data_IF_785116889845
#
_entry.id   IF_785116889845
#
_cell.length_a   1.000
_cell.length_b   1.000
_cell.length_c   1.000
_cell.angle_alpha   90.00
_cell.angle_beta   90.00
_cell.angle_gamma   90.00
#
_symmetry.space_group_name_H-M   'P 1'
#
loop_
_entity.id
_entity.type
_entity.pdbx_description
1 polymer ?
#
# COMPACT_ATOMS: atom_id res chain seq x y z
N UNK A 1 -12.06 3.07 52.00
CA UNK A 1 -13.25 3.75 51.36
C UNK A 1 -12.60 4.60 50.23
N UNK A 2 -12.51 4.16 48.95
CA UNK A 2 -12.20 4.10 47.75
C UNK A 2 -13.11 4.67 46.59
N UNK A 3 -13.87 5.96 45.83
CA UNK A 3 -14.24 5.99 45.59
C UNK A 3 -13.98 5.95 43.77
N UNK A 4 -14.85 4.91 42.91
CA UNK A 4 -14.31 4.29 41.89
C UNK A 4 -14.99 5.89 41.30
N UNK A 5 -14.08 6.26 40.07
CA UNK A 5 -14.74 7.48 39.35
C UNK A 5 -14.94 6.66 38.39
N UNK A 6 -16.32 6.79 37.67
CA UNK A 6 -17.01 5.90 36.30
C UNK A 6 -16.48 6.97 35.46
N UNK A 7 -15.86 6.41 34.30
CA UNK A 7 -16.09 7.21 32.44
C UNK A 7 -17.22 7.33 31.98
N UNK A 8 -17.06 8.10 31.16
CA UNK A 8 -18.45 8.61 30.95
C UNK A 8 -18.25 8.06 29.23
N UNK A 9 -19.79 6.79 29.65
CA UNK A 9 -20.18 6.78 28.37
C UNK A 9 -20.34 7.02 27.28
N UNK A 10 -19.25 6.96 26.10
CA UNK A 10 -19.81 7.23 24.73
C UNK A 10 -20.82 6.85 24.10
N UNK A 11 -22.00 7.13 24.27
CA UNK A 11 -23.24 7.17 23.63
C UNK A 11 -23.51 8.35 23.25
N UNK A 12 -23.27 8.81 21.69
CA UNK A 12 -23.42 9.96 21.27
C UNK A 12 -24.23 9.52 19.68
N UNK A 13 -25.19 8.62 19.18
CA UNK A 13 -25.90 8.71 18.07
C UNK A 13 -26.19 10.23 18.04
N UNK A 14 -25.47 11.09 17.07
CA UNK A 14 -26.55 12.25 16.81
C UNK A 14 -28.04 11.71 16.04
N UNK A 15 -28.70 11.70 16.69
CA UNK A 15 -29.53 11.60 15.51
C UNK A 15 -30.39 12.67 14.94
N UNK A 16 -30.97 11.82 13.25
CA UNK A 16 -30.93 13.18 12.04
C UNK A 16 -31.98 13.62 12.24
N UNK A 17 -32.49 14.78 13.09
CA UNK A 17 -33.93 15.67 12.93
C UNK A 17 -33.57 16.72 12.57
N UNK A 18 -33.54 16.87 10.88
CA UNK A 18 -33.75 17.63 10.07
C UNK A 18 -33.75 17.21 8.73
N UNK A 19 -35.26 17.25 7.98
CA UNK A 19 -35.47 17.25 7.05
C UNK A 19 -34.93 18.46 5.81
N UNK A 20 -34.39 18.16 4.84
CA UNK A 20 -33.83 19.31 4.01
C UNK A 20 -34.58 18.83 2.86
N UNK A 21 -35.48 20.11 2.57
CA UNK A 21 -36.56 20.38 1.70
C UNK A 21 -36.03 20.27 0.52
N UNK A 22 -36.15 19.35 -0.63
CA UNK A 22 -36.24 19.63 -1.91
C UNK A 22 -34.97 18.56 -2.71
N UNK A 23 -35.52 17.28 -3.02
CA UNK A 23 -34.82 16.49 -3.52
C UNK A 23 -36.09 15.15 -4.11
N UNK A 24 -37.14 15.79 -4.65
CA UNK A 24 -38.54 14.96 -5.06
C UNK A 24 -38.38 16.21 -6.83
N UNK A 25 -37.70 14.84 -7.73
CA UNK A 25 -38.39 15.25 -9.19
C UNK A 25 -36.80 14.91 -9.97
N UNK A 26 -36.30 13.56 -10.37
CA UNK A 26 -35.90 12.86 -11.32
C UNK A 26 -37.39 12.55 -11.79
N UNK A 27 -37.45 13.03 -12.70
CA UNK A 27 -38.42 12.76 -13.83
C UNK A 27 -37.41 11.84 -15.48
N UNK A 28 -37.71 10.71 -15.33
CA UNK A 28 -37.33 9.67 -16.06
C UNK A 28 -36.91 10.46 -17.21
N UNK A 29 -36.00 11.05 -18.31
CA UNK A 29 -36.16 11.01 -19.60
C UNK A 29 -34.70 10.78 -20.17
N UNK A 30 -35.05 9.29 -20.53
CA UNK A 30 -33.92 8.65 -21.33
C UNK A 30 -33.30 9.57 -22.71
N UNK A 31 -32.23 10.07 -22.34
CA UNK A 31 -31.30 11.14 -23.18
C UNK A 31 -30.00 9.73 -24.27
N UNK A 32 -30.30 9.22 -24.95
CA UNK A 32 -29.99 8.74 -25.89
C UNK A 32 -28.80 9.88 -26.77
N UNK A 33 -27.51 9.60 -26.03
CA UNK A 33 -26.33 10.34 -27.10
C UNK A 33 -26.48 9.51 -28.44
N UNK A 34 -27.20 10.30 -29.74
CA UNK A 34 -26.78 10.19 -31.23
C UNK A 34 -25.16 10.41 -30.88
N UNK A 35 -24.29 9.30 -31.22
CA UNK A 35 -23.00 9.46 -31.84
C UNK A 35 -22.95 9.25 -32.89
N UNK A 36 -22.95 10.64 -33.53
CA UNK A 36 -22.29 10.35 -35.16
C UNK A 36 -20.59 10.17 -35.21
N UNK A 37 -20.91 8.71 -35.89
CA UNK A 37 -19.49 8.42 -36.37
C UNK A 37 -19.01 9.23 -37.07
N UNK A 38 -18.64 10.33 -36.68
CA UNK A 38 -16.97 10.77 -37.74
C UNK A 38 -16.37 9.83 -38.30
N UNK A 39 -15.71 9.88 -39.70
CA UNK A 39 -15.06 9.45 -40.19
C UNK A 39 -13.77 9.45 -39.48
N UNK A 40 -13.37 8.57 -38.95
CA UNK A 40 -11.49 8.39 -38.62
C UNK A 40 -11.07 8.61 -39.66
N UNK A 41 -10.21 10.08 -39.36
CA UNK A 41 -9.07 10.41 -40.65
C UNK A 41 -7.94 9.51 -39.83
N UNK A 42 -7.20 8.94 -40.10
CA UNK A 42 -5.71 8.32 -40.36
C UNK A 42 -4.76 9.62 -40.20
N UNK A 43 -5.25 10.53 -39.36
CA UNK A 43 -3.80 11.26 -39.10
C UNK A 43 -2.47 10.40 -38.23
N UNK A 44 -1.62 9.79 -38.86
CA UNK A 44 -0.28 9.28 -38.02
C UNK A 44 0.42 10.61 -38.26
N UNK A 45 0.37 11.19 -37.30
CA UNK A 45 1.21 12.29 -37.36
C UNK A 45 2.47 11.85 -36.99
N UNK A 46 3.64 11.92 -37.28
CA UNK A 46 5.27 11.45 -36.46
C UNK A 46 5.15 12.43 -35.45
N UNK A 47 4.96 13.37 -35.28
CA UNK A 47 5.06 14.32 -33.60
C UNK A 47 4.25 13.78 -32.51
N UNK A 48 3.76 13.14 -32.81
CA UNK A 48 2.48 11.81 -31.71
C UNK A 48 3.86 11.06 -31.12
N UNK A 49 4.84 10.45 -32.05
CA UNK A 49 4.91 9.37 -31.63
C UNK A 49 6.77 10.26 -30.82
N UNK A 50 7.24 11.07 -31.30
CA UNK A 50 8.36 11.65 -30.71
C UNK A 50 7.85 12.14 -29.45
N UNK A 51 6.87 13.08 -29.28
CA UNK A 51 6.24 13.19 -27.74
C UNK A 51 6.18 12.23 -26.75
N UNK A 52 5.85 11.23 -27.03
CA UNK A 52 6.07 9.67 -25.96
C UNK A 52 7.37 9.44 -25.75
N UNK A 53 8.71 9.64 -26.57
CA UNK A 53 9.55 9.60 -26.03
C UNK A 53 10.60 10.12 -25.05
N UNK A 54 9.60 11.27 -24.63
CA UNK A 54 10.19 11.94 -23.24
C UNK A 54 8.87 11.71 -22.29
N UNK A 55 8.20 10.87 -22.03
CA UNK A 55 7.20 10.80 -20.78
C UNK A 55 8.17 10.32 -19.77
N UNK A 56 8.37 11.55 -18.62
CA UNK A 56 9.32 10.53 -17.59
C UNK A 56 8.03 9.46 -16.95
N UNK A 57 8.86 8.57 -16.65
CA UNK A 57 7.73 7.22 -15.92
C UNK A 57 7.66 7.56 -14.25
N UNK A 58 6.69 7.03 -13.78
CA UNK A 58 6.20 7.19 -12.49
C UNK A 58 7.90 6.63 -11.74
N UNK A 59 8.52 5.71 -12.09
CA UNK A 59 9.69 4.92 -11.52
C UNK A 59 11.16 6.38 -11.17
N UNK A 60 10.93 6.78 -12.89
CA UNK A 60 12.20 8.25 -13.02
C UNK A 60 12.00 9.26 -11.86
N UNK A 61 10.19 9.55 -12.12
CA UNK A 61 9.78 10.49 -11.21
C UNK A 61 10.14 10.07 -9.47
N UNK A 62 9.68 8.90 -9.15
CA UNK A 62 10.10 8.47 -7.84
C UNK A 62 11.58 8.45 -7.48
N UNK A 63 12.88 8.47 -8.28
CA UNK A 63 13.69 8.07 -7.99
C UNK A 63 14.63 9.75 -8.01
N UNK A 64 14.17 10.52 -8.62
CA UNK A 64 14.73 12.21 -9.00
C UNK A 64 13.64 12.45 -7.75
N UNK A 65 13.04 12.16 -7.23
CA UNK A 65 11.91 12.59 -5.74
C UNK A 65 13.07 12.24 -4.11
N UNK A 66 13.14 10.73 -4.59
CA UNK A 66 14.28 10.51 -3.13
C UNK A 66 14.71 11.62 -3.15
N UNK A 67 14.99 11.66 -1.76
CA UNK A 67 16.03 12.63 -1.19
C UNK A 67 17.38 11.23 -0.60
N UNK A 68 18.59 11.56 -0.85
CA UNK A 68 19.28 10.57 -0.59
C UNK A 68 20.38 11.59 0.94
N UNK A 69 20.24 10.73 1.81
CA UNK A 69 21.07 11.36 2.99
C UNK A 69 22.26 10.14 3.45
N UNK A 70 22.99 10.70 3.41
CA UNK A 70 24.49 10.29 3.63
C UNK A 70 24.71 10.04 5.14
N UNK A 71 25.34 9.05 5.58
CA UNK A 71 25.48 8.52 7.15
C UNK A 71 24.41 8.40 8.04
N UNK A 72 23.19 8.07 7.52
CA UNK A 72 21.94 7.72 8.52
C UNK A 72 21.46 6.26 8.08
N UNK A 73 21.49 5.40 9.36
CA UNK A 73 20.96 5.56 10.61
C UNK A 73 22.61 5.79 11.03
N UNK A 74 23.80 5.32 10.18
CA UNK A 74 24.89 5.03 10.67
C UNK A 74 25.98 5.53 9.86
N UNK A 75 27.21 5.46 9.93
CA UNK A 75 28.22 6.38 8.65
C UNK A 75 28.59 4.74 7.59
N UNK A 76 28.40 5.25 6.59
CA UNK A 76 28.38 4.29 5.12
C UNK A 76 27.08 3.90 5.19
N UNK A 77 25.59 4.40 5.38
CA UNK A 77 25.19 4.15 4.99
C UNK A 77 24.36 5.11 4.32
N UNK A 78 23.85 5.06 3.11
CA UNK A 78 22.94 6.43 2.22
C UNK A 78 21.74 5.74 2.51
N UNK A 79 20.84 6.54 3.31
CA UNK A 79 19.51 6.44 3.61
C UNK A 79 18.73 7.14 2.17
N UNK A 80 17.59 6.51 1.98
CA UNK A 80 16.67 6.77 0.94
C UNK A 80 15.29 7.26 1.76
N UNK A 81 15.30 8.43 1.59
CA UNK A 81 13.92 8.99 2.35
C UNK A 81 12.96 9.10 0.95
N UNK A 82 11.82 8.16 1.53
CA UNK A 82 10.74 8.40 0.73
C UNK A 82 9.55 9.96 0.87
N UNK A 83 9.98 10.25 2.08
CA UNK A 83 9.10 11.56 2.25
C UNK A 83 8.58 12.49 1.28
N UNK A 84 9.43 13.10 0.41
CA UNK A 84 8.94 14.11 -1.10
C UNK A 84 7.90 13.34 -1.79
N UNK A 85 8.21 11.96 -1.86
CA UNK A 85 7.37 11.12 -2.80
C UNK A 85 5.99 10.82 -1.77
N UNK A 86 6.17 11.16 -0.61
CA UNK A 86 4.60 11.06 0.11
C UNK A 86 4.42 12.20 -0.30
N UNK A 87 4.76 13.29 0.20
CA UNK A 87 4.65 14.83 -0.07
C UNK A 87 3.83 15.24 -1.02
N UNK A 88 4.03 14.54 -2.75
CA UNK A 88 4.01 14.70 -3.67
C UNK A 88 2.40 14.24 -3.81
N UNK A 89 1.05 15.02 -3.80
CA UNK A 89 -0.14 13.69 -3.74
C UNK A 89 -0.70 13.06 -5.25
N UNK A 90 0.08 14.09 -6.01
CA UNK A 90 -0.19 13.39 -7.55
C UNK A 90 0.71 12.28 -8.10
N UNK A 91 1.71 12.15 -7.17
CA UNK A 91 2.71 11.42 -7.70
C UNK A 91 2.77 10.14 -6.35
N UNK A 92 2.27 10.14 -5.37
CA UNK A 92 1.99 9.13 -4.10
C UNK A 92 0.74 8.74 -5.01
N UNK A 93 -0.65 9.20 -5.78
CA UNK A 93 -1.31 8.51 -6.23
C UNK A 93 -0.95 7.72 -7.45
N UNK A 94 0.02 8.69 -8.12
CA UNK A 94 0.45 7.00 -9.43
C UNK A 94 1.31 6.16 -9.20
N UNK A 95 2.37 6.23 -8.20
CA UNK A 95 3.14 5.50 -7.05
C UNK A 95 1.73 4.18 -6.50
N UNK A 96 0.84 4.53 -6.03
CA UNK A 96 -0.15 3.25 -5.32
C UNK A 96 -0.57 2.58 -6.52
N UNK A 97 -1.09 3.23 -8.10
CA UNK A 97 -1.63 2.72 -8.64
C UNK A 97 -0.93 1.48 -9.24
N UNK A 98 0.97 1.95 -9.53
CA UNK A 98 1.88 1.10 -9.96
C UNK A 98 1.94 0.15 -9.24
N UNK A 99 2.06 0.19 -8.05
CA UNK A 99 2.77 -0.59 -7.33
C UNK A 99 1.56 -1.58 -7.21
N UNK A 100 0.12 -1.48 -7.55
CA UNK A 100 -0.89 -2.71 -7.26
C UNK A 100 -1.07 -3.01 -8.79
N UNK A 101 -0.86 -2.44 -9.63
CA UNK A 101 -1.13 -2.86 -11.19
C UNK A 101 -1.09 -3.98 -11.30
N UNK A 102 0.14 -4.71 -10.78
CA UNK A 102 0.33 -6.15 -11.01
C UNK A 102 -0.70 -7.22 -10.48
N UNK A 103 -1.61 -6.81 -9.90
CA UNK A 103 -2.09 -7.60 -8.72
C UNK A 103 -3.04 -7.71 -8.84
N UNK A 104 -4.27 -6.96 -9.87
CA UNK A 104 -5.28 -6.90 -10.30
C UNK A 104 -6.38 -7.56 -10.59
N UNK A 105 -6.18 -8.65 -11.42
CA UNK A 105 -6.29 -9.86 -11.34
C UNK A 105 -6.22 -11.18 -10.36
N UNK A 106 -5.22 -10.43 -9.42
CA UNK A 106 -5.20 -11.74 -8.40
C UNK A 106 -6.08 -11.69 -6.73
N UNK A 107 -7.16 -11.10 -7.28
CA UNK A 107 -8.46 -11.22 -6.00
C UNK A 107 -8.06 -11.30 -4.67
N UNK A 108 -6.86 -9.84 -4.64
CA UNK A 108 -6.42 -9.20 -3.30
C UNK A 108 -7.91 -9.37 -2.51
N UNK A 109 -7.15 -10.03 -1.06
CA UNK A 109 -8.53 -9.42 0.03
C UNK A 109 -8.23 -8.71 0.79
N UNK A 110 -6.96 -8.58 0.83
CA UNK A 110 -6.63 -8.01 2.20
C UNK A 110 -5.41 -7.49 2.16
N UNK A 111 -4.60 -6.22 2.38
CA UNK A 111 -3.68 -5.69 2.18
C UNK A 111 -2.52 -6.05 3.20
N UNK A 112 -1.70 -6.34 3.82
CA UNK A 112 -1.10 -6.37 5.08
C UNK A 112 0.35 -5.48 4.91
N UNK A 113 0.55 -3.75 5.68
CA UNK A 113 1.40 -2.91 5.52
C UNK A 113 2.19 -3.36 6.93
N UNK A 114 3.90 -3.03 6.29
CA UNK A 114 4.66 -3.31 6.98
C UNK A 114 5.05 -1.70 7.84
N UNK A 115 4.69 -1.50 9.57
CA UNK A 115 5.03 -0.61 10.16
C UNK A 115 6.55 -0.26 9.54
N UNK A 116 6.43 1.32 9.20
CA UNK A 116 5.93 2.05 9.63
C UNK A 116 5.05 3.00 8.34
N UNK A 117 6.31 3.00 7.57
CA UNK A 117 5.69 3.77 6.42
C UNK A 117 5.04 2.68 5.21
N UNK A 118 5.31 2.00 5.51
CA UNK A 118 4.29 0.67 4.62
C UNK A 118 2.74 0.78 4.86
N UNK A 119 2.52 1.20 6.27
CA UNK A 119 1.12 2.01 6.24
C UNK A 119 0.62 2.80 5.29
N UNK A 120 0.85 3.57 4.93
CA UNK A 120 0.19 4.93 4.37
C UNK A 120 0.72 4.16 2.87
N UNK A 121 1.63 3.34 2.05
CA UNK A 121 1.56 2.72 1.12
C UNK A 121 0.51 1.50 1.16
N UNK A 122 0.30 0.96 2.02
CA UNK A 122 -0.33 -0.32 1.92
C UNK A 122 -1.88 0.01 2.37
N UNK A 123 -2.26 1.06 2.79
CA UNK A 123 -3.46 1.58 3.17
C UNK A 123 -4.27 2.21 1.82
N UNK A 124 -3.49 2.97 1.29
CA UNK A 124 -4.08 3.20 -0.39
C UNK A 124 -3.92 2.22 -0.90
N UNK A 125 -2.82 1.53 -1.42
CA UNK A 125 -3.25 0.47 -1.77
C UNK A 125 -4.26 -0.53 -1.78
N UNK A 126 -4.90 -0.71 -0.67
CA UNK A 126 -6.00 -1.31 0.11
C UNK A 126 -7.29 -1.09 -0.79
N UNK A 127 -7.30 0.61 -0.52
CA UNK A 127 -7.89 1.50 -0.96
C UNK A 127 -8.75 1.28 -3.04
N UNK A 128 -7.15 1.01 -3.08
CA UNK A 128 -7.09 1.13 -4.68
C UNK A 128 -7.85 -0.43 -5.47
N UNK A 129 -7.56 -1.56 -4.56
CA UNK A 129 -8.00 -2.70 -4.92
C UNK A 129 -9.27 -3.19 -4.59
N UNK A 130 -9.66 -2.40 -3.70
CA UNK A 130 -11.19 -2.93 -3.05
C UNK A 130 -11.54 -3.79 -1.53
N UNK A 131 -9.71 -4.28 -1.23
CA UNK A 131 -9.10 -4.92 -0.26
C UNK A 131 -9.32 -4.10 1.47
N UNK A 132 -9.66 -5.47 2.26
CA UNK A 132 -9.26 -5.00 3.75
C UNK A 132 -7.66 -4.48 3.56
N UNK A 133 -7.56 -3.66 5.17
CA UNK A 133 -6.00 -2.95 5.57
C UNK A 133 -5.83 -3.50 6.50
N UNK A 134 -4.52 -4.15 6.77
CA UNK A 134 -3.70 -4.86 7.97
C UNK A 134 -2.73 -4.42 8.57
N UNK A 135 -1.94 -3.67 9.45
CA UNK A 135 -1.42 -3.64 10.23
C UNK A 135 -0.43 -4.42 10.39
N UNK A 136 0.84 -4.63 10.07
CA UNK A 136 2.13 -5.67 10.65
C UNK A 136 3.07 -4.83 11.12
N UNK A 137 2.78 -4.98 12.95
CA UNK A 137 3.42 -3.84 13.85
C UNK A 137 4.70 -4.77 14.32
N UNK A 138 5.63 -3.49 15.29
CA UNK A 138 6.43 -3.73 15.88
C UNK A 138 5.97 -4.70 17.26
N UNK A 139 6.85 -5.25 18.03
CA UNK A 139 6.09 -5.93 19.29
C UNK A 139 5.71 -4.85 20.33
N UNK A 140 4.12 -5.37 20.96
CA UNK A 140 3.58 -4.48 22.42
C UNK A 140 2.87 -3.22 21.90
N UNK A 141 2.53 -3.11 20.55
CA UNK A 141 1.62 -2.04 19.54
C UNK A 141 0.24 -2.19 19.36
N UNK A 142 0.25 -3.78 19.59
CA UNK A 142 -1.38 -4.00 19.45
C UNK A 142 -2.31 -4.48 20.73
N UNK A 143 -3.23 -3.97 20.51
CA UNK A 143 -3.88 -4.52 22.00
C UNK A 143 -4.36 -5.31 21.92
N UNK A 144 -4.48 -6.41 20.97
CA UNK A 144 -5.65 -7.57 20.85
C UNK A 144 -4.46 -8.91 20.68
N UNK A 145 -5.29 -10.40 20.44
CA UNK A 145 -4.93 -11.46 20.30
C UNK A 145 -4.05 -11.04 19.08
N UNK A 146 -2.77 -11.51 19.38
CA UNK A 146 -1.75 -11.60 18.21
C UNK A 146 -1.01 -12.65 17.96
N UNK A 147 -0.36 -12.65 16.56
CA UNK A 147 0.76 -13.59 16.42
C UNK A 147 1.75 -12.95 16.31
N UNK A 148 2.72 -13.54 16.61
CA UNK A 148 4.17 -12.85 16.12
C UNK A 148 4.91 -13.76 15.47
N UNK A 149 6.03 -13.23 14.55
CA UNK A 149 7.09 -13.69 13.49
C UNK A 149 8.11 -13.16 13.67
N UNK A 150 9.25 -13.46 14.32
CA UNK A 150 10.75 -12.90 14.81
C UNK A 150 11.45 -13.18 13.29
N UNK A 151 12.08 -12.58 13.12
CA UNK A 151 13.40 -12.46 12.49
C UNK A 151 14.16 -12.22 12.60
N UNK A 152 16.00 -12.48 11.95
CA UNK A 152 17.11 -11.91 12.39
C UNK A 152 17.04 -10.81 11.46
N UNK A 153 18.00 -9.81 12.30
CA UNK A 153 18.76 -8.44 11.39
C UNK A 153 19.95 -8.93 11.46
N UNK A 154 20.84 -7.64 10.69
CA UNK A 154 22.56 -7.85 10.79
C UNK A 154 22.97 -8.28 11.96
N UNK A 155 22.43 -7.53 12.97
CA UNK A 155 22.45 -6.92 14.41
C UNK A 155 21.35 -7.26 15.21
N UNK A 156 20.96 -8.76 15.74
CA UNK A 156 20.23 -8.68 16.91
C UNK A 156 18.80 -9.51 16.37
N UNK A 157 17.75 -9.80 16.73
CA UNK A 157 16.31 -10.14 16.02
C UNK A 157 15.58 -9.21 16.25
N UNK A 158 14.37 -9.32 15.76
CA UNK A 158 13.16 -8.60 15.47
C UNK A 158 11.94 -9.29 15.94
N UNK A 159 10.97 -8.67 15.69
CA UNK A 159 9.40 -8.93 15.23
C UNK A 159 8.36 -8.57 15.08
N UNK A 160 7.32 -8.97 13.94
CA UNK A 160 5.74 -8.67 13.50
C UNK A 160 4.83 -9.06 14.31
N UNK A 161 4.31 -8.54 14.41
CA UNK A 161 2.90 -8.68 15.03
C UNK A 161 1.97 -8.11 14.11
N UNK A 162 0.61 -8.60 13.97
CA UNK A 162 -0.83 -8.91 13.58
C UNK A 162 -1.35 -9.37 14.36
N UNK A 163 -2.94 -9.14 14.24
CA UNK A 163 -4.12 -9.50 15.84
C UNK A 163 -4.38 -11.37 14.35
N UNK A 164 -4.67 -11.77 15.68
CA UNK A 164 -5.02 -13.52 15.33
C UNK A 164 -6.48 -13.49 14.30
N UNK A 165 -7.39 -12.48 14.67
CA UNK A 165 -8.48 -12.30 13.88
C UNK A 165 -8.24 -11.54 12.98
N UNK A 166 -7.09 -11.29 11.81
CA UNK A 166 -7.07 -9.77 10.85
C UNK A 166 -7.74 -10.40 9.46
N UNK A 167 -8.16 -11.63 9.39
CA UNK A 167 -8.81 -11.93 8.26
C UNK A 167 -9.24 -13.40 8.32
N UNK A 168 -10.16 -14.02 7.57
CA UNK A 168 -10.18 -15.36 7.29
C UNK A 168 -9.56 -16.17 6.76
N UNK A 169 -9.29 -17.61 7.04
CA UNK A 169 -8.91 -18.40 6.63
C UNK A 169 -8.71 -18.24 5.08
N UNK A 170 -7.81 -19.30 4.06
CA UNK A 170 -7.55 -18.81 2.87
C UNK A 170 -8.01 -17.14 2.24
N UNK A 171 -7.97 -16.43 2.73
CA UNK A 171 -7.54 -15.10 2.19
C UNK A 171 -6.01 -14.65 1.99
N UNK A 172 -6.59 -13.99 0.49
CA UNK A 172 -5.38 -13.74 -0.44
C UNK A 172 -4.94 -12.26 0.05
N UNK A 173 -3.49 -12.45 0.28
CA UNK A 173 -3.06 -11.11 1.41
C UNK A 173 -1.72 -10.45 -0.04
N UNK A 174 -1.61 -9.01 -0.47
CA UNK A 174 -0.93 -8.46 -0.42
C UNK A 174 0.03 -8.11 0.55
N UNK A 175 1.57 -8.33 0.59
CA UNK A 175 2.59 -7.77 1.24
C UNK A 175 2.87 -6.48 1.05
N UNK A 176 2.57 -5.34 1.49
CA UNK A 176 3.46 -3.76 1.10
C UNK A 176 4.29 -3.32 2.15
N UNK A 177 5.47 -2.49 1.72
CA UNK A 177 5.74 -2.29 2.16
C UNK A 177 7.14 -0.55 1.08
N UNK A 178 7.89 -0.24 1.59
CA UNK A 178 8.28 1.36 1.42
C UNK A 178 9.55 1.08 0.56
N UNK A 179 10.14 -0.06 1.67
CA UNK A 179 11.64 -0.70 0.55
C UNK A 179 11.79 -2.16 1.33
N UNK A 180 12.37 -2.84 -0.14
CA UNK A 180 12.91 -3.53 -0.03
C UNK A 180 14.49 -4.06 0.28
N UNK A 181 15.19 -3.97 1.25
CA UNK A 181 16.66 -4.48 1.68
C UNK A 181 16.69 -5.45 1.33
N UNK A 182 17.59 -6.09 2.80
CA UNK A 182 17.78 -7.26 3.06
C UNK A 182 16.56 -8.76 3.08
N UNK A 183 15.44 -7.91 2.83
CA UNK A 183 14.10 -8.93 2.34
C UNK A 183 13.82 -9.52 4.05
N UNK A 184 14.24 -9.44 5.63
CA UNK A 184 14.39 -9.99 6.41
C UNK A 184 12.66 -9.81 6.90
N UNK A 185 12.45 -8.53 7.03
CA UNK A 185 10.86 -8.14 7.70
C UNK A 185 10.08 -8.42 6.72
N UNK A 186 10.26 -8.37 5.29
CA UNK A 186 8.91 -8.84 4.24
C UNK A 186 9.12 -10.09 4.43
N UNK A 187 10.02 -10.96 4.60
CA UNK A 187 9.72 -12.26 4.66
C UNK A 187 9.01 -12.91 6.06
N UNK A 188 9.30 -11.85 7.43
CA UNK A 188 8.82 -12.37 8.30
C UNK A 188 7.06 -12.41 8.15
N UNK A 189 6.75 -10.76 7.77
CA UNK A 189 5.77 -10.69 7.24
C UNK A 189 4.70 -11.27 6.42
N UNK A 190 5.07 -11.99 5.68
CA UNK A 190 4.72 -13.28 4.62
C UNK A 190 4.48 -14.25 5.34
N UNK A 191 5.50 -14.56 6.21
CA UNK A 191 5.35 -15.84 7.28
C UNK A 191 4.50 -15.75 8.33
N UNK A 192 4.37 -14.39 8.73
CA UNK A 192 3.20 -14.08 9.64
C UNK A 192 1.73 -14.50 8.95
N UNK A 193 1.32 -13.81 7.99
CA UNK A 193 0.34 -14.17 6.92
C UNK A 193 0.18 -15.24 6.52
N UNK A 194 0.85 -16.08 6.66
CA UNK A 194 0.66 -17.97 6.40
C UNK A 194 0.61 -18.58 7.83
N UNK A 195 1.05 -18.16 8.32
CA UNK A 195 0.70 -18.40 10.24
C UNK A 195 -0.52 -18.21 10.09
N UNK A 196 -1.47 -17.15 9.94
CA UNK A 196 -2.23 -16.79 10.15
C UNK A 196 -3.26 -17.26 8.82
N UNK A 197 -2.87 -18.17 8.01
CA UNK A 197 -3.78 -19.02 7.36
C UNK A 197 -4.25 -18.29 5.95
N UNK A 198 -3.71 -17.30 5.93
CA UNK A 198 -3.58 -16.62 4.38
C UNK A 198 -2.88 -17.07 3.35
N UNK A 199 -3.12 -16.56 1.81
CA UNK A 199 -2.17 -17.01 0.62
C UNK A 199 -1.65 -15.84 0.50
N UNK A 200 -0.19 -15.71 0.32
CA UNK A 200 0.25 -14.48 0.18
C UNK A 200 0.17 -14.02 -1.33
N UNK A 201 -0.15 -13.41 -2.01
CA UNK A 201 -0.07 -13.50 -3.52
C UNK A 201 0.56 -12.73 -4.49
N UNK A 202 1.51 -11.65 -3.37
CA UNK A 202 2.42 -11.14 -4.01
C UNK A 202 2.94 -9.93 -2.93
N UNK A 203 4.34 -9.58 -3.60
CA UNK A 203 4.89 -8.26 -2.56
C UNK A 203 4.61 -7.02 -3.46
N UNK A 204 4.68 -6.07 -2.87
CA UNK A 204 4.69 -4.90 -4.00
C UNK A 204 5.63 -3.62 -2.62
N UNK A 205 6.78 -2.93 -3.40
CA UNK A 205 7.71 -2.32 -2.95
C UNK A 205 7.68 -1.16 -3.77
N UNK A 206 7.46 0.02 -2.99
CA UNK A 206 8.43 1.44 -3.78
C UNK A 206 9.34 1.20 -4.31
N UNK A 207 10.32 0.79 -3.36
CA UNK A 207 12.11 0.99 -3.64
C UNK A 207 12.67 -0.61 -2.90
N UNK A 208 13.77 -0.85 -3.99
CA UNK A 208 14.21 -1.95 -3.97
C UNK A 208 16.04 -1.16 -3.89
N UNK A 209 16.84 -1.32 -2.56
CA UNK A 209 18.12 -1.73 -2.45
C UNK A 209 19.08 -2.50 -2.99
N UNK A 210 19.90 -1.55 -4.48
CA UNK A 210 20.64 -3.16 -5.22
C UNK A 210 21.49 -3.71 -3.92
N UNK A 211 22.11 -5.02 -4.58
CA UNK A 211 23.48 -5.64 -3.99
C UNK A 211 23.18 -6.25 -2.62
N UNK A 212 21.58 -5.92 -1.75
CA UNK A 212 21.36 -6.82 -0.90
C UNK A 212 20.56 -8.02 -0.87
N UNK A 213 20.53 -8.48 -2.00
CA UNK A 213 19.03 -9.62 -2.54
C UNK A 213 17.91 -10.05 -1.79
N UNK A 214 17.34 -8.92 -1.14
CA UNK A 214 16.56 -9.42 -0.83
C UNK A 214 15.21 -9.79 -1.06
N UNK A 215 14.99 -9.74 -2.63
CA UNK A 215 14.14 -10.08 -3.34
C UNK A 215 14.41 -11.83 -3.38
N UNK A 216 15.55 -12.14 -3.14
CA UNK A 216 15.55 -14.04 -3.50
C UNK A 216 15.47 -14.45 -1.94
N UNK A 217 14.81 -13.72 -0.77
CA UNK A 217 14.19 -13.98 0.34
C UNK A 217 12.81 -14.09 0.52
N UNK A 218 12.26 -13.92 -0.70
CA UNK A 218 10.83 -13.74 -0.54
C UNK A 218 10.23 -15.26 -1.17
N UNK A 219 9.35 -15.81 -0.68
CA UNK A 219 8.38 -16.62 -0.87
C UNK A 219 7.69 -16.82 -1.68
N UNK A 220 6.72 -17.63 -2.44
CA UNK A 220 5.35 -17.61 -3.45
C UNK A 220 5.20 -15.95 -3.88
N UNK A 221 4.16 -16.30 -4.80
CA UNK A 221 3.74 -14.95 -5.34
C UNK A 221 5.02 -13.93 -6.13
N UNK A 222 4.48 -13.13 -6.73
CA UNK A 222 5.02 -12.57 -7.64
C UNK A 222 5.71 -11.24 -6.98
N UNK A 223 6.94 -11.02 -6.80
CA UNK A 223 7.48 -9.43 -6.10
C UNK A 223 7.46 -8.73 -7.07
N UNK A 224 6.61 -7.33 -6.85
CA UNK A 224 6.74 -6.03 -7.88
C UNK A 224 7.42 -5.40 -6.98
N UNK A 225 8.54 -4.17 -7.56
CA UNK A 225 9.16 -3.18 -7.31
C UNK A 225 8.78 -2.26 -8.22
N UNK A 226 8.33 -0.46 -7.71
CA UNK A 226 8.29 0.01 -8.74
C UNK A 226 9.71 0.74 -9.15
N UNK A 227 10.78 1.09 -7.99
CA UNK A 227 12.03 1.95 -8.39
C UNK A 227 13.12 0.90 -7.70
N UNK A 228 14.55 0.68 -8.14
CA UNK A 228 15.73 0.72 -7.99
C UNK A 228 16.53 1.49 -7.71
N UNK A 229 17.73 1.59 -6.09
CA UNK A 229 18.54 2.58 -6.04
C UNK A 229 19.56 2.01 -5.53
#
# INVERSE_FOLDING_TARGET
MATMNRCPSWNGYCKPDRAMPGLNEWNGRSMRPSFLWGRASTYSSPDLLESRKHMTTVAERVRQSLRAIPDYPKPGILFQDITPVLGDGQLLAEVVREMVRPFGDRKVTHVLGIEARGFILGGAAAMVLGAGFVPARKPGKLPWERATEAYDLEYGSDSLEAHRDSWPRGSRVLVVDDVLATGGTARAAGQLARGLGAEVVGWSFLLEIDGLGGRSRLEGGQCHVLARG
#
